data_IF_750796393266
#
_entry.id   IF_750796393266
#
_cell.length_a   1.000
_cell.length_b   1.000
_cell.length_c   1.000
_cell.angle_alpha   90.00
_cell.angle_beta   90.00
_cell.angle_gamma   90.00
#
_symmetry.space_group_name_H-M   'P 1'
#
loop_
_entity.id
_entity.type
_entity.pdbx_description
1 polymer ?
#
# COMPACT_ATOMS: atom_id res chain seq x y z
N UNK A 1 15.82 -15.70 5.91
CA UNK A 1 16.68 -14.30 5.79
C UNK A 1 17.77 -14.30 6.67
N UNK A 2 17.82 -15.26 7.81
CA UNK A 2 18.84 -14.68 8.72
C UNK A 2 20.13 -14.99 8.03
N UNK A 3 20.75 -16.26 7.02
CA UNK A 3 21.77 -16.39 6.58
C UNK A 3 21.52 -16.46 5.37
N UNK A 4 22.23 -16.80 4.51
CA UNK A 4 22.51 -16.58 2.98
C UNK A 4 23.62 -15.43 2.50
N UNK A 5 23.34 -15.09 1.46
CA UNK A 5 23.64 -13.64 0.49
C UNK A 5 22.82 -12.78 0.43
N UNK A 6 22.99 -11.65 1.29
CA UNK A 6 21.81 -10.69 1.48
C UNK A 6 21.10 -9.68 0.50
N UNK A 7 21.69 -9.67 -0.93
CA UNK A 7 21.00 -9.51 -2.15
C UNK A 7 20.43 -10.39 -2.38
N UNK A 8 20.62 -11.73 -3.06
CA UNK A 8 19.61 -12.56 -2.80
C UNK A 8 18.55 -13.01 -2.39
N UNK A 9 18.80 -12.92 -1.16
CA UNK A 9 17.20 -12.99 -0.07
C UNK A 9 16.22 -12.09 0.29
N UNK A 10 16.92 -10.57 -0.24
CA UNK A 10 16.12 -9.25 -0.34
C UNK A 10 15.63 -9.83 -1.91
N UNK A 11 16.06 -9.60 -3.07
CA UNK A 11 15.61 -9.84 -4.88
C UNK A 11 14.60 -11.24 -4.15
N UNK A 12 14.99 -12.24 -3.94
CA UNK A 12 14.08 -13.51 -4.17
C UNK A 12 12.80 -13.25 -3.41
N UNK A 13 12.83 -12.80 -2.33
CA UNK A 13 11.68 -12.12 -0.93
C UNK A 13 11.05 -11.33 -2.02
N UNK A 14 11.40 -9.73 -2.56
CA UNK A 14 10.75 -8.72 -3.44
C UNK A 14 10.26 -9.20 -4.73
N UNK A 15 10.90 -10.17 -5.57
CA UNK A 15 9.86 -10.24 -7.10
C UNK A 15 8.71 -11.06 -6.62
N UNK A 16 8.24 -11.98 -5.86
CA UNK A 16 6.86 -12.32 -5.35
C UNK A 16 5.79 -11.31 -5.25
N UNK A 17 6.12 -10.23 -4.36
CA UNK A 17 5.54 -8.90 -3.95
C UNK A 17 5.44 -8.27 -4.89
N UNK A 18 6.62 -7.53 -5.62
CA UNK A 18 6.01 -6.88 -7.50
C UNK A 18 5.50 -7.49 -8.00
N UNK A 19 5.69 -9.15 -7.67
CA UNK A 19 4.39 -9.50 -9.13
C UNK A 19 2.71 -9.46 -8.31
N UNK A 20 2.91 -9.62 -7.49
CA UNK A 20 1.49 -9.85 -6.51
C UNK A 20 0.44 -8.62 -7.05
N UNK A 21 1.59 -7.05 -6.41
CA UNK A 21 1.19 -5.72 -6.42
C UNK A 21 1.11 -5.38 -7.88
N UNK A 22 1.86 -5.49 -9.00
CA UNK A 22 1.50 -5.25 -10.13
C UNK A 22 -0.17 -6.52 -10.63
N UNK A 23 -0.20 -7.86 -10.14
CA UNK A 23 -1.40 -8.05 -10.55
C UNK A 23 -2.18 -7.48 -9.57
N UNK A 24 -2.62 -7.02 -8.24
CA UNK A 24 -3.82 -6.38 -7.55
C UNK A 24 -3.82 -5.09 -8.92
N UNK A 25 -2.73 -4.43 -9.48
CA UNK A 25 -2.75 -2.65 -9.67
C UNK A 25 -3.74 -3.62 -11.55
N UNK A 26 -3.36 -4.47 -11.88
CA UNK A 26 -3.97 -4.77 -13.08
C UNK A 26 -5.26 -5.49 -13.01
N UNK A 27 -5.60 -6.59 -12.30
CA UNK A 27 -7.14 -6.70 -12.28
C UNK A 27 -8.17 -5.67 -11.10
N UNK A 28 -7.51 -4.65 -10.60
CA UNK A 28 -8.54 -3.11 -10.15
C UNK A 28 -8.66 -2.30 -11.78
N UNK A 29 -7.43 -2.51 -12.55
CA UNK A 29 -8.00 -1.81 -14.27
C UNK A 29 -9.14 -2.28 -14.15
N UNK A 30 -8.94 -4.13 -14.53
CA UNK A 30 -9.94 -4.38 -15.51
C UNK A 30 -11.13 -4.37 -14.99
N UNK A 31 -11.60 -4.25 -13.74
CA UNK A 31 -12.63 -4.14 -12.73
C UNK A 31 -13.13 -2.68 -13.26
N UNK A 32 -12.24 -1.65 -13.61
CA UNK A 32 -12.96 -0.29 -13.66
C UNK A 32 -13.24 -0.27 -15.12
N UNK A 33 -12.88 -1.12 -16.27
CA UNK A 33 -12.79 -1.33 -17.44
C UNK A 33 -14.22 -1.71 -17.65
N UNK A 34 -15.02 -2.71 -16.84
CA UNK A 34 -16.03 -3.90 -17.01
C UNK A 34 -16.87 -3.53 -16.29
N UNK A 35 -16.89 -2.12 -15.38
CA UNK A 35 -17.93 -1.26 -14.55
C UNK A 35 -18.11 -0.14 -15.56
N UNK A 36 -17.05 0.22 -16.34
CA UNK A 36 -17.27 1.61 -17.23
C UNK A 36 -18.03 1.19 -18.36
N UNK A 37 -17.73 0.05 -19.17
CA UNK A 37 -18.06 -0.61 -20.76
C UNK A 37 -19.49 -1.48 -19.72
N UNK A 38 -19.93 -2.41 -19.65
CA UNK A 38 -20.54 -2.84 -19.30
C UNK A 38 -21.86 -2.34 -18.31
N UNK A 39 -21.72 -1.29 -17.60
CA UNK A 39 -22.77 -0.47 -16.35
C UNK A 39 -23.17 0.94 -16.50
N UNK A 40 -21.99 1.41 -17.22
CA UNK A 40 -21.93 2.97 -17.62
C UNK A 40 -20.98 4.08 -16.39
N UNK A 41 -21.14 5.25 -17.45
CA UNK A 41 -20.33 5.75 -16.78
C UNK A 41 -20.92 6.60 -15.20
N UNK A 42 -21.46 6.56 -14.95
CA UNK A 42 -22.02 6.78 -13.71
C UNK A 42 -21.81 5.97 -12.78
N UNK A 43 -21.74 4.63 -12.64
CA UNK A 43 -21.15 3.61 -12.21
C UNK A 43 -19.79 3.81 -12.68
N UNK A 44 -18.87 4.32 -12.99
CA UNK A 44 -17.83 4.10 -13.01
C UNK A 44 -17.02 5.40 -12.45
N UNK A 45 -17.73 6.65 -12.22
CA UNK A 45 -17.49 7.62 -11.38
C UNK A 45 -17.61 7.13 -9.90
N UNK A 46 -19.00 6.41 -9.92
CA UNK A 46 -19.65 5.77 -8.81
C UNK A 46 -18.05 5.23 -7.47
N UNK A 47 -17.67 4.11 -8.30
CA UNK A 47 -16.35 3.44 -8.06
C UNK A 47 -14.89 4.04 -7.67
N UNK A 48 -14.84 5.53 -8.98
CA UNK A 48 -14.07 6.34 -8.74
C UNK A 48 -14.13 7.19 -7.57
N UNK A 49 -15.61 7.75 -7.57
CA UNK A 49 -15.19 8.37 -5.94
C UNK A 49 -15.05 7.77 -4.76
N UNK A 50 -15.49 6.10 -4.55
CA UNK A 50 -15.48 5.67 -3.49
C UNK A 50 -13.69 4.85 -3.02
N UNK A 51 -13.30 5.42 -4.12
CA UNK A 51 -11.32 5.03 -4.06
C UNK A 51 -10.92 5.74 -2.78
N UNK A 52 -11.41 6.65 -2.57
CA UNK A 52 -10.34 7.67 -1.33
C UNK A 52 -10.82 7.08 -0.10
N UNK A 53 -12.21 6.48 0.04
CA UNK A 53 -12.37 6.00 1.23
C UNK A 53 -12.34 4.41 0.92
N UNK A 54 -11.86 3.08 -0.09
CA UNK A 54 -11.37 2.50 -0.08
C UNK A 54 -9.22 2.23 0.16
N UNK A 55 -9.01 3.28 -0.10
CA UNK A 55 -7.64 3.46 0.30
C UNK A 55 -7.42 3.54 1.52
N UNK A 56 -8.39 4.32 2.57
CA UNK A 56 -8.42 4.68 3.88
C UNK A 56 -8.24 3.07 4.48
N UNK A 57 -9.43 1.89 4.42
CA UNK A 57 -9.58 0.77 4.92
C UNK A 57 -8.17 0.28 4.34
N UNK A 58 -7.92 0.24 3.08
CA UNK A 58 -6.58 -0.66 2.41
C UNK A 58 -5.23 0.32 3.24
N UNK A 59 -5.38 1.12 3.64
CA UNK A 59 -3.93 1.68 4.69
C UNK A 59 -4.08 1.11 5.69
N UNK A 60 -5.00 1.11 6.58
CA UNK A 60 -5.25 0.61 7.76
C UNK A 60 -4.87 -1.08 7.88
N UNK A 61 -5.52 -1.78 7.11
CA UNK A 61 -4.74 -3.02 7.13
C UNK A 61 -3.90 -3.48 6.61
N UNK A 62 -3.18 -2.85 5.95
CA UNK A 62 -1.50 -2.52 5.68
C UNK A 62 -0.57 -2.16 6.99
N UNK A 63 -1.06 -1.23 7.33
CA UNK A 63 -0.41 -0.68 9.04
C UNK A 63 -0.43 -1.71 9.97
N UNK A 64 -1.94 -2.20 10.04
CA UNK A 64 -1.90 -3.30 10.79
C UNK A 64 -1.47 -4.72 10.81
N UNK A 65 -1.15 -5.37 9.56
CA UNK A 65 -0.01 -6.13 8.87
C UNK A 65 1.00 -5.64 9.03
N UNK A 66 1.37 -4.81 8.89
CA UNK A 66 2.72 -4.64 8.89
C UNK A 66 3.24 -4.67 10.38
N UNK A 67 2.51 -4.34 11.17
CA UNK A 67 2.85 -4.50 12.96
C UNK A 67 2.89 -5.71 13.43
N UNK A 68 1.94 -7.07 12.95
CA UNK A 68 1.85 -8.13 13.45
C UNK A 68 3.06 -8.71 12.68
N UNK A 69 3.25 -8.14 11.42
CA UNK A 69 4.35 -9.17 10.46
C UNK A 69 5.56 -8.49 10.96
N UNK A 70 5.89 -7.79 11.71
CA UNK A 70 7.53 -7.10 12.44
C UNK A 70 7.48 -7.99 13.59
N UNK A 71 5.98 -8.05 14.42
CA UNK A 71 6.42 -8.70 16.03
C UNK A 71 6.57 -10.37 15.39
N UNK A 72 6.38 -10.52 14.15
CA UNK A 72 6.04 -12.22 13.69
C UNK A 72 7.75 -12.23 13.28
N UNK A 73 8.09 -11.42 12.98
CA UNK A 73 9.20 -11.70 11.94
C UNK A 73 10.45 -11.77 13.38
N UNK A 74 10.80 -10.71 14.28
CA UNK A 74 11.28 -11.13 15.00
C UNK A 74 11.73 -12.03 16.11
N UNK A 75 10.37 -12.77 16.09
CA UNK A 75 10.15 -13.81 16.92
C UNK A 75 10.53 -15.44 16.08
N UNK A 76 10.11 -15.10 14.76
CA UNK A 76 10.77 -16.08 14.08
C UNK A 76 12.26 -16.24 13.65
N UNK A 77 12.68 -14.76 13.94
CA UNK A 77 14.19 -14.68 13.55
C UNK A 77 15.56 -15.17 14.74
N UNK A 78 14.48 -14.96 15.90
CA UNK A 78 15.03 -15.57 17.47
C UNK A 78 14.60 -16.92 17.57
N UNK A 79 14.55 -18.02 16.51
CA UNK A 79 13.89 -19.18 17.05
C UNK A 79 13.04 -19.44 17.78
N UNK A 80 11.97 -18.99 18.32
CA UNK A 80 11.55 -18.52 19.62
C UNK A 80 9.56 -19.13 19.13
N UNK A 81 9.91 -20.23 18.48
CA UNK A 81 8.45 -20.84 18.23
C UNK A 81 7.09 -20.60 18.72
N UNK A 82 7.34 -20.71 20.19
CA UNK A 82 6.22 -20.21 21.12
C UNK A 82 5.77 -18.94 21.29
N UNK A 83 6.62 -17.69 20.73
CA UNK A 83 6.46 -15.90 20.61
C UNK A 83 5.60 -16.28 19.71
N UNK A 84 6.09 -16.96 17.79
CA UNK A 84 5.79 -17.37 17.06
C UNK A 84 4.03 -17.57 16.67
N UNK A 85 4.36 -18.34 17.25
CA UNK A 85 2.61 -19.20 17.39
C UNK A 85 1.40 -18.14 18.03
N UNK A 86 2.39 -17.49 19.47
CA UNK A 86 0.95 -16.52 20.08
C UNK A 86 0.96 -15.40 19.38
N UNK A 87 1.84 -14.80 18.54
CA UNK A 87 2.21 -13.58 17.39
C UNK A 87 0.99 -14.26 16.33
N UNK A 88 1.43 -15.15 16.05
CA UNK A 88 0.36 -15.56 14.40
C UNK A 88 -1.51 -15.64 15.22
N UNK A 89 -2.00 -16.18 16.86
CA UNK A 89 -3.17 -16.37 17.20
C UNK A 89 -3.42 -14.96 17.21
N UNK A 90 -2.44 -14.24 17.75
CA UNK A 90 -3.29 -12.49 18.29
C UNK A 90 -3.49 -11.54 17.15
N UNK A 91 -2.36 -12.05 15.54
CA UNK A 91 -2.82 -11.38 14.51
C UNK A 91 -4.13 -12.18 14.11
N UNK A 92 -4.70 -13.66 13.89
CA UNK A 92 -5.84 -13.26 13.74
C UNK A 92 -7.21 -13.16 14.39
N UNK A 93 -6.48 -12.91 16.09
CA UNK A 93 -7.75 -12.58 16.80
C UNK A 93 -8.28 -11.22 16.41
N UNK A 94 -7.09 -10.33 16.33
CA UNK A 94 -6.91 -8.48 15.85
C UNK A 94 -7.86 -8.57 14.67
N UNK A 95 -7.41 -9.51 13.55
CA UNK A 95 -7.82 -9.65 12.31
C UNK A 95 -10.00 -9.75 12.09
N UNK A 96 -10.20 -10.60 12.87
CA UNK A 96 -11.91 -10.98 13.06
C UNK A 96 -12.18 -9.85 13.46
N UNK A 97 -11.25 -9.46 14.95
CA UNK A 97 -12.47 -8.02 15.60
C UNK A 97 -12.40 -6.94 14.96
N UNK A 98 -11.16 -6.83 14.22
CA UNK A 98 -10.59 -5.50 13.59
C UNK A 98 -12.05 -5.81 12.07
N UNK A 99 -11.90 -6.62 11.06
CA UNK A 99 -12.63 -7.46 10.16
C UNK A 99 -14.02 -6.40 10.71
N UNK A 100 -14.64 -7.41 11.68
CA UNK A 100 -15.98 -7.00 12.31
C UNK A 100 -16.43 -5.26 12.11
N UNK A 101 -15.70 -4.71 12.97
CA UNK A 101 -15.81 -3.56 13.20
C UNK A 101 -15.88 -2.49 12.07
N UNK A 102 -14.73 -2.85 11.26
CA UNK A 102 -14.81 -2.14 9.76
C UNK A 102 -16.05 -2.39 8.99
N UNK A 103 -16.85 -3.98 9.13
CA UNK A 103 -17.41 -4.32 8.30
C UNK A 103 -18.89 -3.53 8.57
N UNK A 104 -19.22 -3.01 9.96
CA UNK A 104 -20.04 -2.25 11.00
C UNK A 104 -20.18 -0.85 10.93
N UNK A 105 -19.05 -0.64 10.91
CA UNK A 105 -18.69 0.83 10.74
C UNK A 105 -18.51 1.51 9.12
N UNK A 106 -18.01 1.01 8.63
CA UNK A 106 -18.09 1.04 6.99
C UNK A 106 -19.12 1.51 6.80
N UNK A 107 -20.53 -0.09 7.05
CA UNK A 107 -21.64 -0.08 5.99
C UNK A 107 -22.56 1.41 7.03
N UNK A 108 -22.00 1.55 7.93
CA UNK A 108 -22.67 2.79 8.88
C UNK A 108 -22.63 4.31 8.06
N UNK A 109 -21.06 4.35 8.12
CA UNK A 109 -20.62 5.56 8.00
C UNK A 109 -20.64 6.20 6.82
N UNK A 110 -20.62 5.01 6.01
CA UNK A 110 -20.48 5.46 4.21
C UNK A 110 -21.36 6.92 3.96
N UNK A 111 -23.22 6.55 4.19
CA UNK A 111 -23.34 7.90 3.50
C UNK A 111 -22.96 9.09 4.25
N UNK A 112 -22.88 9.15 5.37
CA UNK A 112 -22.37 10.56 5.98
C UNK A 112 -20.95 10.70 5.34
N UNK A 113 -19.73 9.65 5.27
CA UNK A 113 -18.62 10.29 4.69
C UNK A 113 -18.64 10.69 2.86
N UNK A 114 -19.77 10.09 2.38
CA UNK A 114 -20.00 10.35 0.96
C UNK A 114 -20.19 11.80 0.82
N UNK A 115 -21.45 11.93 1.63
CA UNK A 115 -21.72 13.50 1.95
C UNK A 115 -20.89 14.48 1.95
N UNK A 116 -20.14 14.52 3.05
CA UNK A 116 -18.90 15.06 3.86
C UNK A 116 -17.81 15.03 2.36
N UNK A 117 -17.55 14.26 2.01
CA UNK A 117 -16.80 14.25 0.72
C UNK A 117 -17.67 15.27 -0.95
N UNK A 118 -18.53 16.18 -0.79
CA UNK A 118 -19.62 16.28 -1.89
C UNK A 118 -19.33 15.61 -2.78
N UNK A 119 -20.20 14.15 -2.61
CA UNK A 119 -20.12 13.26 -3.82
C UNK A 119 -21.37 13.80 -4.17
N UNK A 120 -21.48 13.75 -5.85
CA UNK A 120 -22.51 14.54 -6.56
C UNK A 120 -24.25 13.77 -6.27
N UNK A 121 -25.11 13.99 -6.58
CA UNK A 121 -26.27 13.32 -6.36
C UNK A 121 -26.40 12.31 -7.31
N UNK A 122 -25.89 12.76 -8.82
CA UNK A 122 -26.67 11.69 -9.33
C UNK A 122 -25.37 10.66 -9.11
N UNK A 123 -24.41 10.58 -9.01
CA UNK A 123 -23.80 9.46 -8.29
C UNK A 123 -23.97 8.55 -7.07
N UNK A 124 -24.83 9.40 -5.98
CA UNK A 124 -24.57 9.05 -4.15
C UNK A 124 -25.07 7.84 -4.32
N UNK A 125 -25.77 7.17 -4.81
CA UNK A 125 -26.95 6.39 -4.38
C UNK A 125 -26.00 4.89 -4.67
N UNK A 126 -25.73 4.92 -5.84
CA UNK A 126 -24.95 4.53 -6.41
C UNK A 126 -23.16 3.54 -5.42
N UNK A 127 -22.86 5.33 -5.67
CA UNK A 127 -21.59 4.91 -4.46
C UNK A 127 -22.02 4.42 -2.90
N UNK A 128 -22.94 4.34 -2.45
CA UNK A 128 -23.54 4.41 -1.25
C UNK A 128 -23.84 2.99 -1.15
N UNK A 129 -24.31 2.07 -2.28
CA UNK A 129 -24.84 0.96 -2.39
C UNK A 129 -23.14 0.20 -2.38
N UNK A 130 -22.54 0.41 -3.44
CA UNK A 130 -21.10 -0.01 -4.29
C UNK A 130 -20.42 -0.38 -2.85
N UNK A 131 -19.84 1.09 -1.84
CA UNK A 131 -19.19 0.90 -1.00
C UNK A 131 -19.74 0.13 0.51
N UNK A 132 -21.62 0.06 0.62
CA UNK A 132 -22.19 -0.62 2.22
C UNK A 132 -21.94 -2.31 1.73
N UNK A 133 -21.60 -2.65 0.07
CA UNK A 133 -21.45 -4.44 -0.21
C UNK A 133 -19.93 -4.37 -0.17
N UNK A 134 -18.94 -3.65 -0.62
CA UNK A 134 -17.39 -3.75 -0.16
C UNK A 134 -17.34 -3.74 1.34
N UNK A 135 -17.88 -2.84 1.97
CA UNK A 135 -17.32 -3.05 3.23
C UNK A 135 -18.51 -4.28 3.93
N UNK A 136 -19.38 -5.12 3.32
CA UNK A 136 -19.87 -6.28 4.08
C UNK A 136 -18.78 -7.50 4.03
N UNK A 137 -18.22 -6.95 2.66
CA UNK A 137 -16.88 -8.19 2.18
C UNK A 137 -15.39 -7.53 3.57
N UNK A 138 -15.02 -6.77 3.76
CA UNK A 138 -13.96 -6.35 4.60
C UNK A 138 -13.56 -6.75 5.84
N UNK A 139 -14.66 -7.67 6.20
CA UNK A 139 -13.84 -8.78 7.19
C UNK A 139 -12.85 -9.76 6.11
N UNK A 140 -13.11 -10.40 5.36
CA UNK A 140 -12.81 -11.09 4.31
C UNK A 140 -11.13 -10.47 3.50
N UNK A 141 -11.47 -9.18 3.51
CA UNK A 141 -9.79 -8.42 2.95
C UNK A 141 -9.11 -8.16 4.16
N UNK A 142 -9.72 -8.15 5.34
CA UNK A 142 -8.65 -7.77 6.37
C UNK A 142 -8.48 -9.19 7.29
N UNK A 143 -8.84 -9.88 7.44
CA UNK A 143 -8.61 -11.29 7.27
C UNK A 143 -7.49 -11.76 6.46
N UNK A 144 -7.63 -11.50 5.27
CA UNK A 144 -6.71 -12.09 4.16
C UNK A 144 -5.38 -11.17 4.18
N UNK A 145 -5.52 -9.89 3.93
CA UNK A 145 -4.14 -9.16 4.11
C UNK A 145 -3.39 -9.50 5.71
N UNK A 146 -3.91 -9.59 7.00
CA UNK A 146 -3.37 -9.97 7.55
C UNK A 146 -2.62 -11.54 7.99
N UNK A 147 -3.31 -12.44 6.96
CA UNK A 147 -3.02 -14.19 6.95
C UNK A 147 -1.60 -13.81 5.87
N UNK A 148 -1.32 -13.50 5.09
CA UNK A 148 -0.59 -12.59 4.14
C UNK A 148 0.76 -12.01 4.74
N UNK A 149 0.24 -11.24 5.79
CA UNK A 149 1.17 -10.47 6.33
C UNK A 149 2.16 -11.25 7.47
N UNK A 150 1.30 -12.62 8.06
CA UNK A 150 1.91 -14.11 8.27
C UNK A 150 3.01 -14.39 7.65
N UNK A 151 2.45 -14.74 6.56
CA UNK A 151 3.37 -15.25 5.64
C UNK A 151 4.68 -14.69 4.91
N UNK A 152 4.26 -13.55 4.46
CA UNK A 152 5.64 -12.26 4.61
C UNK A 152 6.42 -12.61 5.65
N UNK A 153 6.18 -12.24 6.82
CA UNK A 153 7.28 -11.59 8.06
C UNK A 153 7.59 -13.35 8.72
N UNK A 154 7.07 -14.53 7.72
CA UNK A 154 7.98 -15.48 8.01
C UNK A 154 9.03 -16.14 6.90
N UNK A 155 8.90 -14.93 5.79
CA UNK A 155 9.44 -15.02 4.55
C UNK A 155 9.44 -15.94 3.33
N UNK A 156 8.00 -16.43 3.65
CA UNK A 156 6.83 -17.00 2.60
C UNK A 156 6.16 -16.12 1.50
N UNK A 157 6.63 -15.40 0.80
CA UNK A 157 6.46 -14.52 -0.06
C UNK A 157 5.51 -15.14 -1.25
N UNK A 158 6.14 -15.95 -1.83
CA UNK A 158 5.54 -16.95 -2.70
C UNK A 158 4.07 -17.20 -2.37
N UNK A 159 4.13 -17.67 -1.38
CA UNK A 159 2.67 -18.62 -0.95
C UNK A 159 1.75 -16.92 -0.99
N UNK A 160 2.25 -15.72 -0.20
CA UNK A 160 1.10 -14.76 -0.47
C UNK A 160 0.79 -14.46 -1.92
N UNK A 161 1.40 -14.14 -2.84
CA UNK A 161 1.29 -14.37 -4.11
C UNK A 161 0.69 -15.25 -4.99
N UNK A 162 0.83 -16.66 -4.84
CA UNK A 162 -0.25 -17.74 -5.04
C UNK A 162 -1.58 -17.13 -4.64
N UNK A 163 -1.95 -16.84 -3.34
CA UNK A 163 -3.14 -16.68 -3.13
C UNK A 163 -3.91 -15.50 -3.57
N UNK A 164 -3.00 -14.00 -3.62
CA UNK A 164 -3.55 -13.23 -4.49
C UNK A 164 -3.85 -13.28 -5.98
N UNK A 165 -2.52 -13.80 -6.71
CA UNK A 165 -3.11 -14.57 -7.86
C UNK A 165 -4.58 -14.95 -8.06
N UNK A 166 -4.81 -16.07 -7.17
CA UNK A 166 -6.25 -16.88 -6.81
C UNK A 166 -7.33 -15.21 -6.85
N UNK A 167 -7.44 -14.61 -5.97
CA UNK A 167 -8.08 -13.28 -6.03
C UNK A 167 -8.33 -12.93 -7.28
N UNK A 168 -7.04 -12.36 -7.78
CA UNK A 168 -7.31 -11.76 -8.79
C UNK A 168 -7.71 -12.09 -9.95
N UNK A 169 -7.25 -13.66 -10.46
CA UNK A 169 -8.28 -14.00 -11.17
C UNK A 169 -9.55 -14.84 -11.07
N UNK A 170 -9.98 -15.08 -9.70
CA UNK A 170 -11.82 -14.82 -9.50
C UNK A 170 -12.33 -13.92 -9.49
N UNK A 171 -11.79 -12.60 -9.23
CA UNK A 171 -12.51 -11.29 -9.20
C UNK A 171 -12.94 -10.80 -10.50
N UNK A 172 -11.90 -11.54 -11.60
CA UNK A 172 -12.44 -11.04 -12.90
C UNK A 172 -13.65 -11.87 -13.84
N UNK A 173 -12.84 -13.44 -13.39
CA UNK A 173 -14.32 -14.30 -13.78
C UNK A 173 -15.29 -13.52 -12.94
N UNK A 174 -15.72 -13.02 -11.91
CA UNK A 174 -17.27 -13.03 -10.98
C UNK A 174 -17.53 -11.59 -11.99
N UNK A 175 -16.78 -11.30 -11.89
CA UNK A 175 -16.93 -9.58 -12.63
C UNK A 175 -17.75 -9.90 -13.99
N UNK A 176 -17.11 -10.69 -14.56
CA UNK A 176 -17.81 -11.09 -16.31
C UNK A 176 -19.21 -12.02 -15.85
N UNK A 177 -19.32 -12.75 -14.46
CA UNK A 177 -20.48 -13.49 -14.33
C UNK A 177 -21.34 -12.70 -13.78
N UNK A 178 -21.25 -11.84 -12.71
CA UNK A 178 -22.28 -11.11 -11.81
C UNK A 178 -22.01 -9.54 -13.22
N UNK A 179 -21.40 -9.37 -13.42
CA UNK A 179 -21.65 -7.39 -13.82
C UNK A 179 -22.52 -7.88 -15.50
N UNK A 180 -21.39 -8.33 -16.58
CA UNK A 180 -21.93 -8.86 -17.39
C UNK A 180 -23.04 -10.04 -17.60
N UNK A 181 -23.02 -11.12 -17.18
CA UNK A 181 -23.58 -12.30 -17.36
C UNK A 181 -24.91 -12.22 -16.42
N UNK A 182 -24.82 -11.81 -15.26
CA UNK A 182 -26.14 -11.83 -14.46
C UNK A 182 -27.00 -10.21 -14.13
N UNK A 183 -26.45 -9.11 -15.17
CA UNK A 183 -26.46 -7.68 -15.27
C UNK A 183 -26.85 -7.01 -13.49
N UNK A 184 -25.81 -7.49 -12.78
CA UNK A 184 -26.06 -6.93 -11.29
C UNK A 184 -25.53 -5.71 -11.27
N UNK A 185 -24.87 -5.06 -12.28
CA UNK A 185 -24.29 -3.72 -12.11
C UNK A 185 -23.37 -3.64 -10.93
N UNK A 186 -23.46 -2.23 -10.68
CA UNK A 186 -22.63 -2.24 -9.60
C UNK A 186 -21.98 -2.86 -8.18
N UNK A 187 -23.18 -3.40 -8.06
CA UNK A 187 -23.72 -4.23 -6.95
C UNK A 187 -22.44 -5.69 -7.29
N UNK A 188 -22.94 -6.30 -8.74
CA UNK A 188 -22.08 -7.10 -9.11
C UNK A 188 -20.69 -6.98 -9.00
N UNK A 189 -19.81 -6.20 -9.58
CA UNK A 189 -18.64 -5.74 -9.10
C UNK A 189 -17.93 -5.55 -7.74
N UNK A 190 -18.91 -4.95 -6.69
CA UNK A 190 -18.52 -4.65 -4.99
C UNK A 190 -18.39 -7.06 -5.00
N UNK A 191 -19.39 -7.47 -5.31
CA UNK A 191 -19.89 -8.30 -4.58
C UNK A 191 -18.53 -9.68 -5.19
N UNK A 192 -18.11 -9.15 -6.52
CA UNK A 192 -17.26 -9.88 -7.21
C UNK A 192 -15.67 -9.72 -6.44
N UNK A 193 -15.48 -8.58 -5.82
CA UNK A 193 -14.67 -8.42 -5.13
C UNK A 193 -14.35 -9.07 -3.89
N UNK A 194 -15.72 -8.91 -3.11
CA UNK A 194 -15.40 -9.60 -1.82
C UNK A 194 -15.40 -11.34 -2.03
N UNK A 195 -16.75 -11.65 -2.79
CA UNK A 195 -15.93 -13.29 -3.30
C UNK A 195 -14.62 -13.65 -3.09
N UNK A 196 -13.95 -12.56 -4.31
CA UNK A 196 -13.11 -12.89 -4.18
C UNK A 196 -11.44 -13.03 -3.17
N UNK A 197 -11.89 -11.92 -2.33
CA UNK A 197 -10.98 -12.39 -1.17
C UNK A 197 -11.68 -13.29 -0.46
N UNK A 198 -12.80 -13.64 0.00
CA UNK A 198 -13.20 -14.86 0.75
C UNK A 198 -12.64 -16.23 -0.02
N UNK A 199 -12.54 -16.41 -1.40
CA UNK A 199 -11.86 -17.86 -1.55
C UNK A 199 -10.52 -17.50 -1.81
N UNK A 200 -9.64 -16.23 -1.41
CA UNK A 200 -8.10 -16.59 -0.64
C UNK A 200 -8.34 -16.00 0.58
N UNK A 201 -9.40 -15.60 0.96
CA UNK A 201 -9.04 -16.21 2.93
C UNK A 201 -9.34 -17.46 3.06
N UNK A 202 -10.44 -18.26 2.55
CA UNK A 202 -10.30 -19.91 2.45
C UNK A 202 -9.02 -20.19 1.67
N UNK A 203 -8.15 -20.36 1.20
CA UNK A 203 -7.18 -20.60 0.44
C UNK A 203 -6.04 -20.39 1.39
N UNK A 204 -5.68 -19.25 2.02
CA UNK A 204 -4.62 -19.11 2.72
C UNK A 204 -4.83 -19.68 4.38
N UNK A 205 -6.05 -19.62 4.43
CA UNK A 205 -6.43 -20.39 6.38
C UNK A 205 -6.47 -21.91 5.76
N UNK A 206 -6.60 -22.47 5.02
CA UNK A 206 -6.55 -23.49 4.49
C UNK A 206 -4.93 -24.45 4.75
N UNK A 207 -4.57 -23.55 4.46
CA UNK A 207 -2.85 -23.42 4.18
C UNK A 207 -2.57 -23.54 5.75
N UNK A 208 -2.55 -22.36 6.40
CA UNK A 208 -2.00 -22.05 7.78
C UNK A 208 -2.60 -23.22 8.72
N UNK A 209 -3.78 -23.86 8.82
CA UNK A 209 -3.93 -24.76 9.38
C UNK A 209 -3.49 -25.88 9.56
N UNK A 210 -3.52 -26.31 7.92
CA UNK A 210 -2.58 -27.69 7.73
C UNK A 210 -1.08 -27.68 7.04
N UNK A 211 -0.78 -26.09 7.95
CA UNK A 211 1.18 -26.24 8.06
C UNK A 211 1.62 -27.45 9.05
N UNK A 212 2.60 -27.86 8.99
CA UNK A 212 2.81 -28.09 9.90
C UNK A 212 4.09 -27.44 10.86
N UNK A 213 4.67 -26.55 10.23
CA UNK A 213 5.53 -25.23 10.35
C UNK A 213 5.11 -24.68 11.83
N UNK A 214 5.80 -23.90 12.17
CA UNK A 214 5.64 -23.03 14.03
C UNK A 214 5.00 -21.88 13.52
N UNK A 215 4.05 -21.59 12.54
CA UNK A 215 3.25 -20.69 12.41
C UNK A 215 1.97 -21.21 12.16
N UNK A 216 1.56 -22.50 12.16
CA UNK A 216 0.64 -23.55 12.01
C UNK A 216 -0.64 -22.60 12.35
N UNK A 217 -1.91 -22.31 11.97
CA UNK A 217 -3.44 -21.77 12.65
C UNK A 217 -3.96 -22.95 13.46
N UNK A 218 -4.44 -22.91 15.00
CA UNK A 218 -4.63 -23.68 15.38
C UNK A 218 -6.34 -22.71 15.86
N UNK A 219 -7.54 -22.91 15.06
CA UNK A 219 -8.60 -22.44 15.55
C UNK A 219 -9.13 -22.41 16.99
N UNK A 220 -8.81 -22.99 17.46
CA UNK A 220 -9.44 -23.40 19.11
C UNK A 220 -8.06 -22.34 19.97
N UNK A 221 -7.23 -22.11 19.74
CA UNK A 221 -5.98 -21.33 19.94
C UNK A 221 -6.34 -19.56 19.73
N UNK A 222 -6.92 -19.14 18.75
CA UNK A 222 -7.27 -17.75 18.75
C UNK A 222 -7.54 -17.02 19.48
N UNK A 223 -6.57 -16.10 20.31
CA UNK A 223 -7.16 -15.30 21.39
C UNK A 223 -6.30 -13.94 21.41
N UNK A 224 -6.62 -13.23 21.70
CA UNK A 224 -5.09 -11.94 22.20
C UNK A 224 -4.99 -12.52 23.18
N UNK A 225 -3.55 -12.38 23.41
CA UNK A 225 -2.37 -11.88 24.07
C UNK A 225 -2.12 -10.45 24.69
N UNK A 226 -2.35 -10.11 25.77
CA UNK A 226 -1.99 -8.52 26.07
C UNK A 226 -0.85 -8.27 25.69
N UNK A 227 0.11 -8.84 26.02
CA UNK A 227 1.63 -8.02 25.93
C UNK A 227 1.75 -8.43 24.26
N UNK A 228 0.98 -8.74 23.40
CA UNK A 228 1.10 -9.21 21.62
C UNK A 228 0.40 -8.60 21.21
N UNK A 229 -0.53 -8.23 21.53
CA UNK A 229 -1.66 -6.74 21.08
C UNK A 229 -1.01 -5.53 21.65
N UNK A 230 -0.63 -5.22 22.72
CA UNK A 230 -0.11 -3.82 22.85
C UNK A 230 1.31 -3.64 21.42
N UNK A 231 2.14 -4.56 21.83
CA UNK A 231 2.81 -4.37 20.89
C UNK A 231 2.54 -4.50 19.07
N UNK A 232 1.96 -5.40 18.82
CA UNK A 232 1.42 -5.45 17.79
C UNK A 232 0.66 -3.68 17.20
N UNK A 233 -0.24 -3.27 18.35
CA UNK A 233 -1.13 -2.60 17.69
C UNK A 233 0.57 -1.12 18.11
N UNK A 234 1.00 -0.83 19.15
CA UNK A 234 2.47 0.03 18.67
C UNK A 234 2.64 0.45 17.34
N UNK A 235 3.00 -0.97 16.91
CA UNK A 235 4.07 -0.99 15.13
C UNK A 235 3.18 -0.38 14.36
N UNK A 236 1.53 -1.21 14.72
CA UNK A 236 0.59 -1.35 12.87
C UNK A 236 -0.12 0.34 13.24
N UNK A 237 -0.66 1.10 14.57
CA UNK A 237 -0.85 2.52 14.12
C UNK A 237 -0.23 3.53 13.48
N UNK A 238 0.65 3.57 14.09
CA UNK A 238 2.11 4.60 13.27
C UNK A 238 1.73 4.10 11.71
N UNK A 239 2.09 3.10 11.20
CA UNK A 239 1.81 3.00 9.69
C UNK A 239 0.57 2.80 9.26
N UNK A 240 -0.09 2.64 9.47
CA UNK A 240 -1.47 2.90 8.92
C UNK A 240 -1.57 4.33 8.98
N UNK A 241 -1.73 4.90 10.13
CA UNK A 241 -2.19 6.59 10.21
C UNK A 241 -0.53 7.52 8.96
N UNK A 242 0.37 7.00 9.09
CA UNK A 242 1.28 7.12 7.94
C UNK A 242 0.46 6.65 6.35
N UNK A 243 0.01 5.91 6.19
CA UNK A 243 -0.70 6.20 4.90
C UNK A 243 -1.46 6.39 4.89
N UNK A 244 -2.64 6.73 5.56
CA UNK A 244 -3.91 7.88 5.37
C UNK A 244 -3.40 9.24 5.49
N UNK A 245 -2.21 9.81 6.20
CA UNK A 245 -1.39 11.26 6.04
C UNK A 245 -0.74 11.55 4.78
N UNK A 246 -0.11 10.40 4.06
CA UNK A 246 0.54 10.23 2.41
C UNK A 246 -0.81 10.10 1.72
N UNK A 247 -2.25 9.49 1.88
CA UNK A 247 -3.20 9.65 0.81
C UNK A 247 -4.01 11.00 0.70
N UNK A 248 -3.79 11.86 2.43
CA UNK A 248 -4.51 13.24 2.81
C UNK A 248 -3.60 13.97 1.84
N UNK A 249 -2.17 13.89 1.88
CA UNK A 249 -1.60 15.31 1.32
C UNK A 249 -1.60 15.12 -0.15
N UNK A 250 -1.62 13.57 -0.26
CA UNK A 250 -1.80 13.88 -2.36
C UNK A 250 -3.29 14.42 -2.23
N UNK A 251 -4.49 14.06 -1.93
CA UNK A 251 -5.60 14.69 -2.13
C UNK A 251 -5.27 16.29 -2.05
N UNK A 252 -4.43 16.39 -1.04
CA UNK A 252 -4.20 17.79 -1.25
C UNK A 252 -3.89 18.57 -2.36
N UNK A 253 -2.72 18.01 -2.82
CA UNK A 253 -1.82 18.48 -3.93
C UNK A 253 -2.80 18.01 -5.08
N UNK A 254 -3.02 17.09 -5.47
CA UNK A 254 -4.25 16.40 -6.52
C UNK A 254 -5.44 18.06 -6.63
N UNK A 255 -6.32 18.43 -5.70
CA UNK A 255 -6.95 19.52 -5.31
C UNK A 255 -6.37 20.86 -5.94
N UNK A 256 -4.93 21.29 -5.78
CA UNK A 256 -4.63 22.25 -6.21
C UNK A 256 -4.40 22.12 -7.95
N UNK A 257 -3.54 21.11 -8.00
CA UNK A 257 -3.67 20.69 -9.69
C UNK A 257 -4.93 21.09 -10.35
N UNK A 258 -6.24 20.55 -9.69
CA UNK A 258 -7.65 20.62 -10.40
C UNK A 258 -7.67 22.45 -10.65
N UNK A 259 -7.21 22.86 -10.07
CA UNK A 259 -7.20 24.12 -10.13
C UNK A 259 -6.83 25.13 -11.34
N UNK A 260 -6.01 24.30 -12.31
CA UNK A 260 -5.45 24.99 -13.13
C UNK A 260 -6.10 24.90 -14.44
N UNK A 261 -6.90 23.84 -14.73
CA UNK A 261 -8.15 23.16 -15.24
C UNK A 261 -7.84 21.98 -16.12
N UNK A 262 -8.77 21.48 -17.08
CA UNK A 262 -9.08 20.08 -16.91
C UNK A 262 -7.98 19.68 -18.07
N UNK A 263 -7.58 20.56 -18.56
CA UNK A 263 -5.99 19.31 -19.53
C UNK A 263 -5.51 18.93 -18.72
N UNK A 264 -4.80 20.05 -17.65
CA UNK A 264 -3.71 20.17 -16.86
C UNK A 264 -4.28 18.42 -15.92
N UNK A 265 -5.35 18.40 -15.33
CA UNK A 265 -5.87 17.41 -14.64
C UNK A 265 -5.53 16.15 -15.42
N UNK A 266 -6.34 16.30 -16.85
CA UNK A 266 -6.12 15.09 -17.55
C UNK A 266 -4.31 14.51 -17.52
N UNK A 267 -3.44 15.50 -17.93
CA UNK A 267 -2.17 15.36 -17.46
C UNK A 267 -1.26 15.21 -16.52
N UNK A 268 -1.78 14.97 -15.02
CA UNK A 268 -1.30 14.51 -13.76
C UNK A 268 -2.41 13.07 -13.34
N UNK A 269 -3.43 13.66 -14.11
CA UNK A 269 -4.14 11.73 -13.97
C UNK A 269 -3.30 11.06 -14.46
N UNK A 270 -2.55 11.34 -16.04
CA UNK A 270 -2.41 10.21 -16.95
C UNK A 270 -1.01 9.67 -16.28
N UNK A 271 -0.10 10.57 -15.69
CA UNK A 271 1.19 10.87 -14.69
C UNK A 271 1.22 9.55 -13.48
N UNK A 272 -0.19 10.14 -12.56
CA UNK A 272 -0.20 9.74 -11.52
C UNK A 272 -0.89 8.02 -11.84
N UNK A 273 -1.47 7.03 -12.81
CA UNK A 273 -1.26 6.14 -13.22
C UNK A 273 0.28 5.06 -13.56
N UNK A 274 0.95 5.98 -14.20
CA UNK A 274 2.02 5.89 -14.49
C UNK A 274 3.02 5.27 -12.86
N UNK A 275 3.11 6.96 -12.28
CA UNK A 275 4.07 6.54 -11.11
C UNK A 275 3.08 5.09 -10.16
N UNK A 276 2.20 5.15 -10.11
CA UNK A 276 1.40 3.80 -9.69
C UNK A 276 1.82 2.88 -9.78
N UNK A 277 2.35 2.52 -11.06
CA UNK A 277 3.30 1.26 -11.44
C UNK A 277 4.92 1.48 -11.33
N UNK A 278 5.13 2.24 -11.44
CA UNK A 278 6.35 3.08 -11.24
C UNK A 278 6.65 2.72 -9.05
N UNK A 279 6.42 3.13 -8.42
CA UNK A 279 6.01 2.71 -7.05
C UNK A 279 6.22 1.41 -6.13
N UNK A 280 5.56 0.69 -7.31
CA UNK A 280 5.41 -0.42 -6.47
C UNK A 280 6.60 -1.82 -6.03
N UNK A 281 7.42 -1.74 -7.03
CA UNK A 281 8.87 -2.40 -6.90
C UNK A 281 9.65 -1.69 -5.21
N UNK A 282 9.25 -0.42 -5.51
CA UNK A 282 10.38 0.57 -4.48
C UNK A 282 9.43 0.16 -3.07
N UNK A 283 7.98 0.44 -3.11
CA UNK A 283 6.95 -0.25 -1.89
C UNK A 283 7.48 -1.76 -1.39
N UNK A 284 7.97 -3.01 -2.47
CA UNK A 284 8.18 -4.48 -2.20
C UNK A 284 9.45 -4.45 -1.74
N UNK A 285 10.38 -3.86 -2.35
CA UNK A 285 11.90 -3.26 -1.53
C UNK A 285 11.93 -3.08 -0.41
N UNK A 286 11.26 -2.23 -0.22
CA UNK A 286 11.24 -1.67 1.33
C UNK A 286 10.23 -2.86 2.60
N UNK A 287 8.93 -3.42 1.23
CA UNK A 287 8.44 -4.61 2.87
C UNK A 287 9.88 -5.83 3.01
N UNK A 288 10.47 -6.01 1.81
CA UNK A 288 11.32 -7.09 1.81
C UNK A 288 12.46 -6.66 3.09
N UNK A 289 13.05 -5.22 2.77
CA UNK A 289 13.72 -4.83 3.76
C UNK A 289 13.26 -4.32 5.58
N UNK A 290 11.59 -4.37 5.46
CA UNK A 290 11.16 -4.34 6.51
C UNK A 290 11.37 -6.26 7.59
N UNK A 291 10.66 -7.52 6.81
CA UNK A 291 10.99 -8.70 6.92
C UNK A 291 12.35 -8.99 7.38
N UNK A 292 13.47 -8.55 6.59
CA UNK A 292 14.87 -8.80 6.90
C UNK A 292 15.62 -8.31 7.93
N UNK A 293 14.75 -7.24 8.43
CA UNK A 293 15.39 -6.26 9.55
C UNK A 293 14.74 -7.28 10.78
N UNK A 294 13.64 -7.15 10.84
CA UNK A 294 13.00 -7.64 11.90
C UNK A 294 13.43 -9.02 12.06
N UNK A 295 13.34 -9.95 11.24
CA UNK A 295 14.50 -11.31 11.36
C UNK A 295 16.05 -11.65 11.68
N UNK A 296 16.30 -10.30 11.35
CA UNK A 296 17.95 -10.49 11.93
C UNK A 296 17.97 -9.61 12.95
N UNK A 297 16.96 -8.74 13.01
CA UNK A 297 16.77 -8.22 14.99
C UNK A 297 16.81 -9.32 16.20
N UNK A 298 15.73 -9.87 15.41
CA UNK A 298 15.37 -11.06 16.71
C UNK A 298 16.18 -12.44 16.26
N UNK A 299 17.20 -12.28 15.24
CA UNK A 299 18.70 -13.00 15.50
C UNK A 299 19.70 -12.68 16.08
N UNK A 300 19.92 -11.50 16.39
CA UNK A 300 20.74 -10.76 17.31
C UNK A 300 21.61 -10.54 16.25
N UNK A 301 21.56 -10.19 14.92
CA UNK A 301 22.63 -10.18 13.40
C UNK A 301 22.60 -8.51 13.57
N UNK A 302 22.80 -7.57 14.64
CA UNK A 302 22.86 -6.43 13.84
C UNK A 302 23.66 -6.00 12.75
N UNK A 303 24.80 -6.02 12.30
CA UNK A 303 25.70 -6.21 11.47
C UNK A 303 24.87 -6.72 10.32
N UNK A 304 24.63 -7.45 10.08
CA UNK A 304 23.39 -8.43 8.81
C UNK A 304 22.56 -7.19 8.44
N UNK A 305 21.72 -6.49 9.38
CA UNK A 305 20.84 -5.65 9.54
C UNK A 305 21.53 -4.55 9.06
N UNK A 306 22.63 -3.85 9.50
CA UNK A 306 23.06 -2.78 8.60
C UNK A 306 23.69 -2.58 7.18
N UNK A 307 24.18 -4.45 6.60
CA UNK A 307 24.36 -4.52 5.34
C UNK A 307 23.61 -4.84 4.51
N UNK A 308 22.36 -5.36 4.92
CA UNK A 308 20.86 -5.70 4.61
C UNK A 308 20.29 -4.15 4.20
N UNK A 309 20.05 -3.32 4.82
CA UNK A 309 19.51 -2.30 4.89
C UNK A 309 20.42 -0.94 3.73
N UNK A 310 21.96 -0.97 3.95
CA UNK A 310 22.81 -0.84 2.68
C UNK A 310 22.52 -1.23 1.30
N UNK A 311 22.49 -2.59 1.22
CA UNK A 311 22.00 -3.16 0.13
C UNK A 311 20.91 -3.00 -0.37
N UNK A 312 19.52 -3.38 0.95
CA UNK A 312 18.41 -2.74 -0.13
C UNK A 312 18.05 -1.34 -0.36
N UNK A 313 18.99 -0.29 0.37
CA UNK A 313 18.62 0.83 -0.30
C UNK A 313 19.42 1.41 -1.45
N UNK A 314 20.23 0.62 -2.03
CA UNK A 314 21.10 0.58 -3.06
C UNK A 314 20.29 0.25 -4.46
N UNK A 315 19.47 -0.93 -4.15
CA UNK A 315 18.36 -2.07 -4.75
C UNK A 315 17.37 -0.51 -5.36
N UNK A 316 16.71 -0.13 -3.56
CA UNK A 316 16.05 0.63 -3.90
C UNK A 316 16.00 2.14 -5.07
N UNK A 317 17.24 2.28 -4.44
CA UNK A 317 17.43 3.84 -5.46
C UNK A 317 18.20 3.40 -6.84
N UNK A 318 18.87 2.28 -7.34
CA UNK A 318 18.88 1.74 -8.43
C UNK A 318 18.03 1.79 -9.18
N UNK A 319 17.11 0.70 -9.15
CA UNK A 319 15.52 1.01 -9.60
C UNK A 319 15.04 2.29 -9.87
N UNK A 320 15.34 3.43 -8.73
CA UNK A 320 14.21 4.36 -9.28
C UNK A 320 15.18 5.31 -10.20
N UNK A 321 16.53 5.27 -10.23
CA UNK A 321 17.67 5.68 -11.16
C UNK A 321 17.33 5.49 -12.80
N UNK A 322 17.07 3.99 -12.73
CA UNK A 322 16.72 3.08 -13.68
C UNK A 322 15.23 3.84 -13.90
N UNK A 323 14.42 3.44 -13.77
CA UNK A 323 12.90 3.74 -14.61
C UNK A 323 12.89 5.07 -14.60
N UNK A 324 13.32 6.01 -13.51
CA UNK A 324 13.55 7.67 -13.66
C UNK A 324 13.80 7.74 -14.98
N UNK A 325 14.74 7.18 -15.34
CA UNK A 325 15.93 7.98 -16.85
C UNK A 325 14.72 6.81 -18.03
N UNK A 326 14.38 6.05 -17.88
CA UNK A 326 13.61 4.92 -18.83
C UNK A 326 12.25 6.14 -18.94
N UNK A 327 11.70 6.63 -17.74
CA UNK A 327 10.20 7.63 -17.88
C UNK A 327 10.46 8.48 -18.46
N UNK A 328 11.94 9.60 -18.58
CA UNK A 328 11.93 10.67 -19.16
C UNK A 328 12.58 10.45 -20.48
N UNK A 329 13.26 9.33 -20.65
CA UNK A 329 13.07 9.42 -22.04
C UNK A 329 11.97 8.95 -23.59
N UNK A 330 11.40 8.10 -22.56
CA UNK A 330 9.96 7.37 -23.26
C UNK A 330 8.89 8.55 -22.71
N UNK A 331 8.85 9.33 -21.83
CA UNK A 331 7.61 10.34 -21.55
C UNK A 331 6.76 10.49 -22.63
N UNK A 332 6.83 11.37 -23.66
CA UNK A 332 5.47 11.32 -24.77
C UNK A 332 4.87 9.96 -25.17
N UNK A 333 5.76 8.73 -25.25
CA UNK A 333 5.02 7.49 -25.62
C UNK A 333 4.42 7.10 -24.22
N UNK A 334 4.73 6.98 -23.21
CA UNK A 334 4.07 6.51 -21.82
C UNK A 334 2.82 7.27 -21.97
N UNK A 335 3.03 8.59 -21.74
CA UNK A 335 1.68 9.44 -21.58
C UNK A 335 0.73 8.96 -22.63
N UNK A 336 1.09 9.18 -23.94
CA UNK A 336 0.17 8.91 -25.08
C UNK A 336 -0.31 7.77 -24.98
N UNK A 337 -0.08 6.51 -24.33
CA UNK A 337 -1.06 4.86 -24.23
C UNK A 337 -2.20 5.67 -23.21
N UNK A 338 -2.23 6.54 -22.58
CA UNK A 338 -3.46 6.96 -21.85
C UNK A 338 -4.33 8.06 -22.37
N UNK A 339 -3.72 8.63 -23.74
CA UNK A 339 -4.22 10.09 -24.00
C UNK A 339 -4.11 10.60 -25.67
N UNK A 340 -4.49 10.78 -26.49
CA UNK A 340 -4.59 11.07 -27.83
C UNK A 340 -4.42 12.31 -28.12
N UNK A 341 -4.47 13.47 -27.03
CA UNK A 341 -4.58 14.82 -27.07
C UNK A 341 -3.15 15.22 -26.46
N UNK A 342 -2.41 15.74 -27.57
CA UNK A 342 -1.67 16.56 -27.51
C UNK A 342 -1.03 17.59 -26.27
N UNK A 343 -1.89 18.38 -26.00
CA UNK A 343 -1.83 19.21 -24.73
C UNK A 343 -2.00 18.39 -23.74
N UNK A 344 -2.94 17.41 -23.75
CA UNK A 344 -2.21 16.31 -22.45
C UNK A 344 -1.04 15.73 -21.92
N UNK A 345 -0.50 14.95 -23.35
CA UNK A 345 0.60 14.75 -23.16
C UNK A 345 1.30 15.63 -23.02
N UNK A 346 1.93 17.05 -23.34
CA UNK A 346 2.77 17.91 -23.33
C UNK A 346 2.88 18.28 -21.56
N UNK A 347 1.79 18.67 -20.81
CA UNK A 347 1.44 18.64 -19.54
C UNK A 347 1.79 17.52 -18.80
N UNK A 348 1.33 16.17 -19.02
CA UNK A 348 1.96 14.74 -18.55
C UNK A 348 3.74 14.88 -18.28
N UNK A 349 4.37 15.25 -19.43
CA UNK A 349 5.92 15.18 -19.72
C UNK A 349 6.33 16.25 -19.09
N UNK A 350 5.79 17.35 -18.74
CA UNK A 350 6.25 18.29 -18.13
C UNK A 350 6.20 17.98 -16.63
N UNK A 351 4.86 17.32 -16.12
CA UNK A 351 5.26 17.24 -14.47
C UNK A 351 6.33 16.02 -14.34
N UNK A 352 6.35 15.31 -15.29
CA UNK A 352 7.35 14.08 -15.06
C UNK A 352 8.34 14.50 -15.23
N UNK A 353 9.18 15.65 -15.91
CA UNK A 353 10.20 16.29 -15.88
C UNK A 353 10.70 16.99 -13.97
N UNK A 354 9.75 16.91 -13.15
CA UNK A 354 9.89 17.52 -11.94
C UNK A 354 9.81 16.39 -11.25
N UNK A 355 9.51 15.03 -11.79
CA UNK A 355 9.45 13.89 -10.92
C UNK A 355 10.79 12.99 -10.65
N UNK A 356 10.43 12.35 -11.95
CA UNK A 356 11.70 11.41 -12.18
C UNK A 356 12.85 11.75 -12.39
N UNK A 357 13.55 12.66 -12.50
CA UNK A 357 14.91 12.55 -12.06
C UNK A 357 15.12 12.20 -10.52
N UNK A 358 14.14 12.44 -9.57
CA UNK A 358 14.02 12.64 -8.43
C UNK A 358 13.81 11.44 -7.61
N UNK A 359 13.15 10.64 -8.20
CA UNK A 359 12.71 9.28 -7.90
C UNK A 359 13.83 8.70 -6.86
N UNK A 360 14.68 8.55 -7.06
CA UNK A 360 15.91 7.82 -5.68
C UNK A 360 15.93 8.44 -4.72
N UNK A 361 15.65 9.48 -4.57
CA UNK A 361 15.52 10.35 -2.99
C UNK A 361 13.85 9.57 -2.08
N UNK A 362 13.02 9.12 -3.09
CA UNK A 362 12.43 8.68 -2.60
C UNK A 362 12.02 7.09 -2.34
N UNK A 363 13.00 6.32 -3.17
CA UNK A 363 13.40 5.42 -3.19
C UNK A 363 14.09 5.17 -1.69
N UNK A 364 15.41 5.91 -1.49
CA UNK A 364 16.17 5.95 -0.57
C UNK A 364 14.92 6.13 0.93
N UNK A 365 14.43 6.94 0.94
CA UNK A 365 13.12 7.16 1.98
C UNK A 365 12.61 6.10 2.28
N UNK A 366 11.74 5.34 0.96
CA UNK A 366 10.90 4.38 1.55
C UNK A 366 11.28 2.89 1.94
N UNK A 367 12.82 2.60 1.60
CA UNK A 367 13.53 1.00 1.83
C UNK A 367 14.28 1.61 3.37
N UNK A 368 14.62 3.05 3.92
CA UNK A 368 15.19 3.01 4.89
C UNK A 368 14.42 3.06 5.99
N UNK A 369 12.99 3.78 5.64
CA UNK A 369 11.51 3.60 6.74
C UNK A 369 11.25 1.93 6.67
N UNK A 370 11.37 1.54 5.46
CA UNK A 370 10.98 0.09 5.87
C UNK A 370 12.27 -0.75 6.44
N UNK A 371 13.14 -0.42 6.73
CA UNK A 371 14.56 -1.31 7.41
C UNK A 371 13.84 -0.32 8.79
N UNK A 372 14.05 0.60 9.48
CA UNK A 372 13.47 1.12 10.22
C UNK A 372 12.26 0.63 11.29
N UNK A 373 11.12 0.31 10.21
CA UNK A 373 9.83 -0.28 10.77
C UNK A 373 10.13 -1.54 11.58
N UNK A 374 11.04 -2.13 10.19
CA UNK A 374 11.09 -3.66 10.99
C UNK A 374 11.95 -4.15 12.37
N UNK A 375 12.68 -2.54 12.55
CA UNK A 375 13.69 -2.68 14.02
C UNK A 375 12.20 -2.72 15.01
N UNK A 376 11.05 -2.21 14.68
CA UNK A 376 9.97 -2.05 15.54
C UNK A 376 10.09 -0.48 16.26
N UNK A 377 10.94 0.34 15.15
CA UNK A 377 10.94 1.84 15.20
C UNK A 377 9.47 2.64 15.00
N UNK A 378 9.16 2.43 14.68
CA UNK A 378 7.61 2.67 13.66
C UNK A 378 7.49 3.92 13.86
N UNK A 379 7.03 4.29 15.46
CA UNK A 379 6.66 5.43 15.42
C UNK A 379 7.79 6.94 14.30
N UNK A 380 8.97 6.62 14.49
CA UNK A 380 9.84 7.16 14.40
C UNK A 380 9.77 7.56 12.47
N UNK A 381 9.92 6.44 11.90
CA UNK A 381 9.33 6.15 10.26
C UNK A 381 8.04 7.34 10.26
N UNK A 382 7.03 7.40 11.05
CA UNK A 382 6.03 7.69 11.16
C UNK A 382 5.99 9.39 11.19
N UNK A 383 6.96 9.66 12.00
CA UNK A 383 6.91 11.06 11.74
C UNK A 383 7.97 12.18 11.30
N UNK A 384 8.93 11.20 10.53
CA UNK A 384 9.50 11.34 9.25
C UNK A 384 8.89 11.43 8.39
N UNK A 385 8.14 10.85 7.47
CA UNK A 385 6.89 10.63 6.62
C UNK A 385 5.68 11.77 7.07
N UNK A 386 5.47 12.05 8.16
CA UNK A 386 4.19 12.99 8.37
C UNK A 386 5.03 14.37 8.20
N UNK A 387 6.23 14.66 8.44
CA UNK A 387 6.70 16.39 8.76
C UNK A 387 7.36 16.01 6.80
N UNK A 388 7.68 15.37 6.34
CA UNK A 388 8.07 15.83 5.18
C UNK A 388 7.33 15.71 3.52
N UNK A 389 6.22 14.36 4.05
CA UNK A 389 5.31 14.16 2.88
C UNK A 389 4.23 14.95 2.88
N UNK A 390 3.78 15.45 3.89
CA UNK A 390 2.69 15.79 4.61
C UNK A 390 2.74 17.08 4.85
N UNK A 391 3.39 17.70 6.17
CA UNK A 391 3.68 19.00 6.71
C UNK A 391 4.51 20.00 5.70
N UNK A 392 5.59 19.20 5.38
CA UNK A 392 6.27 19.86 4.33
C UNK A 392 5.21 20.37 2.94
N UNK A 393 4.59 19.18 2.65
CA UNK A 393 3.88 19.97 1.13
C UNK A 393 2.64 20.91 1.66
N UNK A 394 2.01 20.16 2.62
CA UNK A 394 0.49 21.61 2.78
C UNK A 394 1.25 22.75 2.66
N UNK A 395 2.71 23.01 3.95
CA UNK A 395 3.11 24.59 3.89
C UNK A 395 3.73 25.20 2.61
N UNK A 396 4.55 24.22 1.83
CA UNK A 396 4.45 24.77 0.45
C UNK A 396 3.62 24.80 -0.68
N UNK A 397 2.59 24.48 -0.53
CA UNK A 397 1.61 25.14 -1.19
C UNK A 397 1.01 25.47 -0.92
N UNK A 398 0.80 25.99 0.54
CA UNK A 398 -0.30 27.36 0.83
C UNK A 398 0.83 28.57 0.38
N UNK A 399 1.97 28.23 1.10
CA UNK A 399 2.49 29.91 0.45
C UNK A 399 3.24 29.98 -1.12
N UNK A 400 3.11 28.78 -2.03
CA UNK A 400 2.88 28.81 -3.72
C UNK A 400 1.51 28.95 -3.52
N UNK A 401 0.66 28.93 -3.40
CA UNK A 401 -0.83 29.39 -3.76
C UNK A 401 -1.01 30.64 -3.57
N UNK A 402 -0.75 31.18 -2.53
CA UNK A 402 -0.91 32.32 -1.88
C UNK A 402 0.00 33.39 -3.15
N UNK A 403 1.22 33.53 -3.50
CA UNK A 403 2.53 33.90 -3.53
C UNK A 403 2.23 34.10 -5.35
N UNK A 404 2.68 32.93 -5.85
CA UNK A 404 2.78 32.68 -7.51
C UNK A 404 1.84 31.53 -7.90
N UNK A 405 0.39 31.90 -8.04
CA UNK A 405 -0.69 30.64 -9.16
C UNK A 405 0.11 29.74 -10.31
N UNK A 406 1.18 29.30 -9.91
CA UNK A 406 2.35 28.36 -11.23
C UNK A 406 1.89 26.96 -10.65
N UNK A 407 1.87 26.01 -12.10
CA UNK A 407 2.01 24.70 -11.90
C UNK A 407 3.46 24.12 -11.25
N UNK A 408 4.42 24.59 -12.13
CA UNK A 408 5.52 24.41 -11.94
C UNK A 408 5.96 24.50 -10.16
N UNK A 409 5.54 25.68 -9.71
CA UNK A 409 5.63 25.91 -8.48
C UNK A 409 5.30 24.76 -7.28
N UNK A 410 3.99 24.31 -7.53
CA UNK A 410 3.53 23.42 -7.04
C UNK A 410 3.35 22.15 -7.66
N UNK A 411 4.10 21.25 -8.58
CA UNK A 411 4.89 20.24 -9.00
C UNK A 411 6.17 20.25 -7.80
N UNK A 412 6.57 21.57 -8.22
CA UNK A 412 8.02 21.76 -7.46
C UNK A 412 8.19 21.71 -5.64
N UNK A 413 6.80 21.07 -4.76
CA UNK A 413 7.10 20.30 -3.65
C UNK A 413 6.92 19.09 -3.38
N UNK A 414 7.18 18.14 -4.32
CA UNK A 414 7.51 16.81 -4.51
C UNK A 414 8.95 16.72 -4.05
N UNK A 415 9.74 17.20 -5.15
CA UNK A 415 11.62 17.13 -4.83
C UNK A 415 11.93 17.03 -3.68
N UNK A 416 12.31 18.59 -3.09
CA UNK A 416 12.00 19.15 -1.50
C UNK A 416 11.75 18.57 -0.30
N UNK A 417 10.69 17.80 -0.78
CA UNK A 417 9.98 16.61 0.24
C UNK A 417 10.38 15.33 0.89
N UNK A 418 10.69 15.06 -0.58
CA UNK A 418 11.57 13.67 -0.94
C UNK A 418 13.30 13.87 -0.07
N UNK A 419 13.39 14.76 -0.47
CA UNK A 419 14.79 15.09 -0.01
C UNK A 419 14.77 15.51 1.88
N UNK A 420 13.97 16.30 2.00
CA UNK A 420 13.62 16.46 3.32
C UNK A 420 13.77 15.17 3.89
N UNK A 421 12.87 14.26 3.84
CA UNK A 421 12.27 12.61 4.54
C UNK A 421 13.63 12.14 3.77
N UNK A 422 14.21 12.22 3.28
CA UNK A 422 15.57 11.08 3.20
C UNK A 422 16.57 11.79 3.90
N UNK A 423 17.26 12.78 4.23
CA UNK A 423 17.90 13.30 5.12
C UNK A 423 17.27 13.51 6.11
N UNK A 424 16.29 13.68 7.11
CA UNK A 424 15.81 13.30 7.98
C UNK A 424 15.65 11.69 8.33
N UNK A 425 15.42 10.84 7.82
CA UNK A 425 15.91 9.32 7.97
C UNK A 425 17.48 9.05 7.89
N UNK A 426 17.96 9.72 7.05
CA UNK A 426 19.67 9.16 7.34
C UNK A 426 20.49 9.55 8.23
N UNK A 427 20.00 10.91 8.91
CA UNK A 427 20.28 11.75 9.94
C UNK A 427 19.88 10.76 11.13
N UNK A 428 18.69 9.63 11.38
CA UNK A 428 18.52 8.98 12.17
C UNK A 428 19.06 7.65 12.21
N UNK A 429 19.37 6.99 11.17
CA UNK A 429 20.32 6.06 10.70
C UNK A 429 21.49 6.61 11.73
N UNK A 430 21.78 7.63 10.84
CA UNK A 430 23.25 7.97 11.30
C UNK A 430 23.18 7.80 13.49
N UNK A 431 22.74 8.78 13.56
CA UNK A 431 22.46 8.54 15.28
C UNK A 431 22.52 7.53 15.82
N UNK A 432 22.11 6.58 15.02
CA UNK A 432 22.81 4.74 15.72
C UNK A 432 21.75 4.47 16.96
N UNK A 433 20.75 5.14 16.81
CA UNK A 433 19.65 4.90 17.79
C UNK A 433 18.41 3.63 17.81
N UNK A 434 18.45 3.72 16.16
CA UNK A 434 17.42 2.50 15.70
C UNK A 434 17.28 0.75 16.15
N UNK A 435 18.65 0.75 16.45
CA UNK A 435 18.69 -1.04 16.83
C UNK A 435 18.56 -1.04 17.71
N UNK A 436 18.85 0.00 19.12
CA UNK A 436 18.73 -0.09 20.36
C UNK A 436 17.09 -0.74 20.77
N UNK A 437 17.04 -2.00 20.83
CA UNK A 437 16.04 -2.85 21.36
C UNK A 437 15.81 -2.52 22.47
#
# INVERSE_FOLDING_TARGET
MTEGVIWKEILFFAIPLILGNLFQQLYNTVDSIIVGNYVGSNALAAVGSSGAIINLLIGFCIGASTGAGVVISQFYGAKNTEGVRKAVHTTMAIALVAGVLLTVIGITVTPSMLRLMGTPDKVFEQSVIYLQVYFGGSLFSVVYNMSAGVLNAVGNSRRSLVYLMIAAISNIFLDLIMVVGLKLGIVGAALATDISQLISCIFIWGFLIRSEDVYKLKIKEIRCYDHLLSKIIRIGIPTGIQNIVISLSNLIVQTSVNSFGATVMAGFAAYIKIDGFNILPVLSISMAATTFAGQNIGARKPDRVRKGMYISTVMGAGYSVLTGIMLLIFAPQVIGVFTTNQKVVEYGVYIMRYFCPFYWMLGILHVLGGTIRGTGKTMQAMVVFLVSLCGFRVMWIAGTMAWTRSLGHVMMCYPPSWLLGMLLMLLYVWKGKWMDL
#
